data_IF_836223739350
#
_entry.id   IF_836223739350
#
_cell.length_a   1.000
_cell.length_b   1.000
_cell.length_c   1.000
_cell.angle_alpha   90.00
_cell.angle_beta   90.00
_cell.angle_gamma   90.00
#
_symmetry.space_group_name_H-M   'P 1'
#
loop_
_entity.id
_entity.type
_entity.pdbx_description
1 polymer ?
#
# COMPACT_ATOMS: atom_id res chain seq x y z
N UNK A 1 -38.04 4.67 88.14
CA UNK A 1 -37.21 3.07 87.66
C UNK A 1 -38.01 2.42 87.00
N UNK A 2 -38.08 2.03 85.76
CA UNK A 2 -39.03 0.86 85.33
C UNK A 2 -37.30 0.59 84.55
N UNK A 3 -37.30 -1.50 85.58
CA UNK A 3 -36.75 -1.78 84.24
C UNK A 3 -37.57 -3.24 83.42
N UNK A 4 -37.64 -3.62 82.60
CA UNK A 4 -38.11 -4.95 81.94
C UNK A 4 -37.92 -5.08 80.64
N UNK A 5 -37.45 -5.82 80.81
CA UNK A 5 -36.64 -7.19 79.77
C UNK A 5 -37.07 -7.63 78.70
N UNK A 6 -36.47 -8.08 77.53
CA UNK A 6 -36.99 -8.79 76.50
C UNK A 6 -36.78 -8.99 75.32
N UNK A 7 -36.51 -9.93 74.69
CA UNK A 7 -36.78 -10.79 73.36
C UNK A 7 -36.13 -9.42 72.13
N UNK A 8 -35.33 -10.08 71.37
CA UNK A 8 -34.83 -10.96 70.44
C UNK A 8 -35.92 -10.64 68.94
N UNK A 9 -35.20 -10.26 68.00
CA UNK A 9 -35.24 -10.15 66.65
C UNK A 9 -34.43 -10.16 65.72
N UNK A 10 -34.31 -11.38 64.83
CA UNK A 10 -33.31 -11.72 63.67
C UNK A 10 -33.72 -10.63 62.75
N UNK A 11 -32.79 -10.11 62.41
CA UNK A 11 -33.04 -9.15 60.60
C UNK A 11 -31.97 -9.89 59.86
N UNK A 12 -32.25 -10.55 58.46
CA UNK A 12 -31.70 -10.89 57.41
C UNK A 12 -31.18 -10.28 57.03
N UNK A 13 -30.03 -9.53 57.03
CA UNK A 13 -29.96 -8.82 56.10
C UNK A 13 -29.11 -9.39 54.43
N UNK A 14 -30.18 -9.11 53.58
CA UNK A 14 -29.99 -9.17 51.72
C UNK A 14 -28.62 -8.31 51.72
N UNK A 15 -27.82 -9.01 51.52
CA UNK A 15 -26.12 -8.50 50.04
C UNK A 15 -27.00 -8.84 49.09
N UNK A 16 -27.13 -7.80 48.63
CA UNK A 16 -27.17 -7.56 46.81
C UNK A 16 -25.91 -7.59 46.07
N UNK A 17 -25.19 -8.80 45.86
CA UNK A 17 -24.18 -8.51 45.19
C UNK A 17 -24.49 -7.84 43.85
N UNK A 18 -24.67 -7.04 43.27
CA UNK A 18 -24.35 -6.54 41.82
C UNK A 18 -23.61 -7.23 41.30
N UNK A 19 -23.82 -8.56 40.13
CA UNK A 19 -22.89 -9.14 39.28
C UNK A 19 -22.69 -7.91 38.31
N UNK A 20 -21.20 -7.53 38.46
CA UNK A 20 -20.86 -7.24 36.93
C UNK A 20 -20.68 -7.88 35.98
N UNK A 21 -21.28 -7.77 34.95
CA UNK A 21 -21.38 -9.07 33.92
C UNK A 21 -19.86 -7.95 33.00
N UNK A 22 -18.85 -8.54 33.37
CA UNK A 22 -17.88 -7.96 32.57
C UNK A 22 -18.30 -8.77 30.79
N UNK A 23 -18.02 -8.19 29.84
CA UNK A 23 -17.86 -8.12 28.24
C UNK A 23 -17.41 -9.39 27.85
N UNK A 24 -18.38 -10.36 28.02
CA UNK A 24 -17.21 -11.75 27.25
C UNK A 24 -16.83 -11.43 25.77
N UNK A 25 -15.85 -12.36 25.92
CA UNK A 25 -14.73 -11.41 25.14
C UNK A 25 -14.98 -11.66 23.63
N UNK A 26 -14.65 -10.98 22.69
CA UNK A 26 -14.21 -10.85 21.41
C UNK A 26 -13.83 -12.29 21.10
N UNK A 27 -15.01 -13.48 20.16
CA UNK A 27 -14.82 -14.48 19.98
C UNK A 27 -13.59 -15.02 19.10
N UNK A 28 -12.55 -15.36 19.66
CA UNK A 28 -11.27 -15.99 18.16
C UNK A 28 -11.76 -16.47 16.87
N UNK A 29 -12.98 -16.61 16.87
CA UNK A 29 -12.88 -16.91 15.41
C UNK A 29 -13.20 -15.84 14.58
N UNK A 30 -13.12 -14.75 14.90
CA UNK A 30 -12.97 -13.19 14.41
C UNK A 30 -11.13 -13.29 13.79
N UNK A 31 -10.51 -13.33 14.93
CA UNK A 31 -8.62 -13.66 14.41
C UNK A 31 -8.15 -14.44 13.76
N UNK A 32 -9.02 -15.68 13.38
CA UNK A 32 -8.92 -16.53 12.21
C UNK A 32 -9.33 -16.00 10.53
N UNK A 33 -10.31 -14.85 10.51
CA UNK A 33 -10.96 -14.21 9.54
C UNK A 33 -9.92 -13.22 9.09
N UNK A 34 -9.28 -12.40 9.92
CA UNK A 34 -8.19 -11.43 9.57
C UNK A 34 -6.63 -11.59 9.25
N UNK A 35 -6.48 -13.27 9.16
CA UNK A 35 -5.30 -13.99 9.09
C UNK A 35 -5.33 -14.10 7.32
N UNK A 36 -3.76 -14.78 7.47
CA UNK A 36 -3.30 -15.35 6.25
C UNK A 36 -4.01 -16.49 5.62
N UNK A 37 -4.26 -16.64 4.11
CA UNK A 37 -4.72 -18.25 3.73
C UNK A 37 -3.66 -18.90 4.15
N UNK A 38 -3.91 -20.37 4.23
CA UNK A 38 -2.92 -21.24 4.55
C UNK A 38 -1.97 -21.21 3.38
N UNK A 39 -0.62 -21.41 3.56
CA UNK A 39 0.22 -21.78 2.81
C UNK A 39 0.16 -22.96 2.39
N UNK A 40 -0.82 -22.84 0.78
CA UNK A 40 -0.57 -24.47 0.08
C UNK A 40 0.51 -24.36 -1.03
N UNK A 41 1.27 -25.17 -1.57
CA UNK A 41 1.50 -25.37 -2.62
C UNK A 41 1.54 -24.55 -3.82
N UNK A 42 0.37 -24.28 -4.43
CA UNK A 42 0.33 -23.37 -5.62
C UNK A 42 -0.37 -22.38 -5.76
N UNK A 43 0.54 -21.33 -5.87
CA UNK A 43 0.04 -19.64 -6.22
C UNK A 43 -1.72 -19.36 -6.72
N UNK A 44 -1.91 -18.17 -6.15
CA UNK A 44 -2.97 -17.61 -6.15
C UNK A 44 -2.78 -16.92 -7.58
N UNK A 45 -3.34 -17.72 -8.85
CA UNK A 45 -3.27 -16.73 -10.07
C UNK A 45 -4.39 -15.43 -9.97
N UNK A 46 -3.56 -14.35 -10.51
CA UNK A 46 -4.71 -13.27 -11.44
C UNK A 46 -5.86 -13.91 -12.23
N UNK A 47 -6.87 -12.99 -12.00
CA UNK A 47 -7.61 -13.08 -13.27
C UNK A 47 -7.50 -12.54 -14.83
N UNK A 48 -6.10 -13.21 -15.96
CA UNK A 48 -5.86 -12.22 -16.56
C UNK A 48 -6.71 -12.55 -18.24
N UNK A 49 -7.56 -12.90 -17.80
CA UNK A 49 -8.68 -12.59 -19.42
C UNK A 49 -9.40 -11.14 -19.29
N UNK A 50 -9.50 -10.30 -20.31
CA UNK A 50 -10.14 -8.87 -20.29
C UNK A 50 -11.59 -9.30 -19.28
N UNK A 51 -11.67 -8.01 -18.99
CA UNK A 51 -13.27 -7.83 -18.14
C UNK A 51 -14.09 -7.96 -19.24
N UNK A 52 -15.69 -8.68 -18.60
CA UNK A 52 -16.80 -9.21 -19.48
C UNK A 52 -17.68 -7.57 -19.60
N UNK A 53 -17.13 -6.97 -18.88
CA UNK A 53 -18.38 -5.42 -18.73
C UNK A 53 -17.75 -4.62 -17.80
N UNK A 54 -18.12 -3.54 -18.21
CA UNK A 54 -17.69 -1.96 -17.59
C UNK A 54 -18.18 -1.77 -16.28
N UNK A 55 -17.06 -1.33 -15.04
CA UNK A 55 -17.92 -1.12 -13.90
C UNK A 55 -16.93 0.18 -13.50
N UNK A 56 -17.99 0.39 -11.90
CA UNK A 56 -16.89 1.03 -11.53
C UNK A 56 -16.25 0.57 -10.33
N UNK A 57 -15.11 0.84 -10.48
CA UNK A 57 -13.94 0.49 -9.42
C UNK A 57 -13.97 2.05 -8.00
N UNK A 58 -14.74 1.66 -6.47
CA UNK A 58 -14.54 3.13 -5.96
C UNK A 58 -12.39 2.71 -5.08
N UNK A 59 -12.46 3.95 -5.14
CA UNK A 59 -10.83 4.31 -4.42
C UNK A 59 -11.31 5.17 -3.07
N UNK A 60 -11.27 4.63 -2.15
CA UNK A 60 -11.47 6.21 -0.87
C UNK A 60 -9.56 6.71 -0.76
N UNK A 61 -9.92 7.81 -0.52
CA UNK A 61 -8.81 9.01 -0.90
C UNK A 61 -8.38 9.86 0.16
N UNK A 62 -7.34 10.30 0.55
CA UNK A 62 -6.76 11.41 1.69
C UNK A 62 -5.41 12.29 0.56
N UNK A 63 -6.14 13.90 0.41
CA UNK A 63 -4.70 14.23 -0.76
C UNK A 63 -4.42 15.93 0.44
N UNK A 64 -3.57 16.17 0.09
CA UNK A 64 -3.14 17.22 0.41
C UNK A 64 -3.26 18.43 -0.83
N UNK A 65 -3.58 17.96 -1.81
CA UNK A 65 -3.90 18.87 -3.04
C UNK A 65 -4.96 20.17 -2.95
N UNK A 66 -5.03 20.61 -3.30
CA UNK A 66 -6.02 21.89 -3.14
C UNK A 66 -7.26 21.46 -4.33
N UNK A 67 -8.30 21.30 -3.84
CA UNK A 67 -9.87 21.06 -4.92
C UNK A 67 -9.59 22.15 -5.58
N UNK A 68 -10.37 21.89 -7.00
CA UNK A 68 -10.80 22.22 -8.00
C UNK A 68 -12.28 22.87 -8.06
N UNK A 69 -12.83 23.60 -8.37
CA UNK A 69 -13.46 24.38 -8.46
C UNK A 69 -14.93 23.50 -9.08
N UNK A 70 -16.17 23.62 -8.29
CA UNK A 70 -17.42 22.82 -8.60
C UNK A 70 -16.92 21.43 -8.70
N UNK A 71 -16.38 20.79 -7.92
CA UNK A 71 -15.85 19.78 -7.32
C UNK A 71 -15.34 18.56 -8.69
N UNK A 72 -14.43 19.24 -9.75
CA UNK A 72 -14.19 19.07 -11.02
C UNK A 72 -12.74 17.77 -10.36
N UNK A 73 -12.31 18.09 -9.02
CA UNK A 73 -11.33 17.21 -8.97
C UNK A 73 -10.16 17.86 -8.07
N UNK A 74 -9.05 17.60 -8.03
CA UNK A 74 -7.70 18.45 -7.52
C UNK A 74 -6.56 18.87 -8.40
N UNK A 75 -6.40 19.73 -7.87
CA UNK A 75 -5.24 20.39 -8.83
C UNK A 75 -3.36 19.63 -8.47
N UNK A 76 -2.67 20.16 -8.87
CA UNK A 76 -1.23 20.06 -8.52
C UNK A 76 -0.86 20.54 -7.67
N UNK A 77 -1.77 22.04 -6.79
CA UNK A 77 -1.35 22.71 -5.80
C UNK A 77 -1.05 22.20 -4.32
N UNK A 78 -0.53 22.27 -3.53
CA UNK A 78 -0.42 21.98 -2.41
C UNK A 78 -2.21 22.84 -1.59
N UNK A 79 -2.45 21.75 -0.49
CA UNK A 79 -3.27 22.52 -0.05
C UNK A 79 -2.98 22.33 1.69
N UNK A 80 -3.07 22.92 2.27
CA UNK A 80 -2.77 22.80 4.03
C UNK A 80 -3.34 22.20 5.13
N UNK A 81 -4.50 21.10 4.25
CA UNK A 81 -5.33 20.44 4.69
C UNK A 81 -5.17 19.35 4.13
N UNK A 82 -5.43 17.97 4.73
CA UNK A 82 -5.63 16.81 4.27
C UNK A 82 -7.42 16.79 4.09
N UNK A 83 -7.45 16.21 2.54
CA UNK A 83 -9.04 16.43 1.84
C UNK A 83 -9.39 15.45 2.33
N UNK A 84 -10.70 14.86 2.27
CA UNK A 84 -11.05 12.99 2.26
C UNK A 84 -12.12 13.04 1.32
N UNK A 85 -12.02 11.79 0.72
CA UNK A 85 -13.63 11.33 -0.19
C UNK A 85 -13.18 10.15 -0.97
N UNK A 86 -14.20 9.90 -1.99
CA UNK A 86 -14.37 9.12 -2.70
C UNK A 86 -14.02 9.32 -4.08
N UNK A 87 -13.14 8.48 -5.20
CA UNK A 87 -12.93 8.50 -6.70
C UNK A 87 -13.44 7.02 -6.97
N UNK A 88 -13.68 7.08 -8.39
CA UNK A 88 -15.16 6.77 -8.65
C UNK A 88 -14.57 5.99 -9.75
N UNK A 89 -13.00 4.95 -10.54
CA UNK A 89 -12.68 5.13 -11.45
C UNK A 89 -13.18 3.77 -12.83
N UNK A 90 -13.75 4.19 -13.88
CA UNK A 90 -14.64 3.23 -14.77
C UNK A 90 -13.31 2.33 -15.41
N UNK A 91 -13.49 1.44 -14.95
CA UNK A 91 -12.99 -0.06 -15.56
C UNK A 91 -13.75 -0.89 -16.79
N UNK A 92 -13.00 -0.57 -17.88
CA UNK A 92 -14.07 -0.36 -18.70
C UNK A 92 -13.88 -2.18 -19.58
N UNK A 93 -15.09 -2.41 -19.94
CA UNK A 93 -14.73 -3.92 -20.43
C UNK A 93 -13.72 -3.93 -21.75
N UNK A 94 -13.48 -4.97 -21.41
CA UNK A 94 -12.10 -5.53 -22.38
C UNK A 94 -10.59 -5.02 -21.60
N UNK A 95 -10.69 -4.64 -20.23
CA UNK A 95 -9.42 -3.72 -19.25
C UNK A 95 -8.72 -5.39 -19.53
N UNK A 96 -7.23 -4.75 -19.89
CA UNK A 96 -6.33 -6.12 -19.69
C UNK A 96 -5.83 -5.81 -18.39
N UNK A 97 -5.49 -7.29 -17.34
CA UNK A 97 -4.16 -7.00 -16.15
C UNK A 97 -3.11 -6.49 -16.26
N UNK A 98 -2.80 -5.37 -15.56
CA UNK A 98 -1.15 -4.72 -15.58
C UNK A 98 -1.52 -3.51 -16.66
N UNK A 99 -2.52 -3.22 -17.27
CA UNK A 99 -3.06 -1.69 -18.38
C UNK A 99 -3.60 -0.73 -17.72
N UNK A 100 -3.39 0.26 -17.96
CA UNK A 100 -4.12 1.55 -18.00
C UNK A 100 -4.95 2.34 -19.11
N UNK A 101 -4.85 0.81 -19.98
CA UNK A 101 -5.66 1.34 -21.31
C UNK A 101 -4.44 1.96 -22.36
N UNK A 102 -4.80 2.27 -23.56
CA UNK A 102 -4.80 3.00 -24.43
C UNK A 102 -5.84 3.72 -25.32
N UNK A 103 -5.30 4.38 -26.15
CA UNK A 103 -6.17 5.47 -26.89
C UNK A 103 -6.35 5.20 -28.31
N UNK A 104 -5.91 4.01 -28.45
CA UNK A 104 -5.60 2.73 -29.71
C UNK A 104 -6.52 1.84 -29.14
N UNK A 105 -6.66 1.00 -27.92
CA UNK A 105 -7.67 0.77 -27.20
C UNK A 105 -8.72 1.29 -27.12
N UNK A 106 -8.93 2.33 -26.73
CA UNK A 106 -10.48 2.91 -26.55
C UNK A 106 -11.12 2.51 -28.05
N UNK A 107 -10.43 2.99 -28.83
CA UNK A 107 -10.83 3.60 -30.60
C UNK A 107 -11.05 2.03 -31.23
N UNK A 108 -10.77 0.87 -30.55
CA UNK A 108 -10.88 -0.52 -31.22
C UNK A 108 -11.40 -1.19 -30.32
N UNK A 109 -11.34 -0.94 -28.93
CA UNK A 109 -12.16 -1.65 -28.29
C UNK A 109 -11.43 -2.66 -27.59
N UNK A 110 -9.93 -2.64 -27.89
CA UNK A 110 -9.61 -3.98 -27.35
C UNK A 110 -8.43 -3.90 -25.60
N UNK A 111 -8.48 -3.04 -25.37
CA UNK A 111 -8.17 -2.60 -23.86
C UNK A 111 -8.19 -1.01 -23.92
N UNK A 112 -9.06 -0.19 -23.57
CA UNK A 112 -9.52 1.05 -23.52
C UNK A 112 -9.40 1.83 -22.54
N UNK A 113 -9.05 2.85 -22.37
CA UNK A 113 -8.28 3.47 -20.91
C UNK A 113 -9.51 3.36 -19.60
N UNK A 114 -8.79 3.82 -18.49
CA UNK A 114 -9.47 3.74 -17.73
C UNK A 114 -9.91 5.17 -17.45
N UNK A 115 -10.99 6.00 -17.08
CA UNK A 115 -11.42 7.09 -16.50
C UNK A 115 -12.27 7.59 -15.23
N UNK A 116 -11.74 8.61 -14.80
CA UNK A 116 -12.54 9.16 -13.80
C UNK A 116 -13.94 9.43 -13.96
N UNK A 117 -14.54 8.99 -13.41
CA UNK A 117 -16.36 8.65 -13.87
C UNK A 117 -16.71 10.06 -12.59
N UNK A 118 -16.20 9.95 -11.16
CA UNK A 118 -17.09 11.03 -10.84
C UNK A 118 -16.05 10.67 -9.63
N UNK A 119 -15.99 12.43 -8.52
CA UNK A 119 -15.37 12.77 -6.93
C UNK A 119 -16.73 12.75 -6.15
N UNK A 120 -16.89 12.01 -5.18
CA UNK A 120 -17.54 12.36 -3.63
C UNK A 120 -16.49 13.02 -2.67
N UNK A 121 -16.67 13.95 -2.46
CA UNK A 121 -15.69 14.87 -1.77
C UNK A 121 -16.86 14.85 -0.30
N UNK A 122 -15.56 14.49 0.66
CA UNK A 122 -16.39 13.92 2.29
C UNK A 122 -15.47 14.92 2.72
N UNK A 123 -16.66 15.46 3.47
CA UNK A 123 -16.36 16.78 4.96
C UNK A 123 -15.78 16.31 6.21
N UNK A 124 -14.21 16.32 6.00
CA UNK A 124 -13.23 15.85 7.02
C UNK A 124 -13.52 14.60 7.54
N UNK A 125 -12.46 13.70 8.88
CA UNK A 125 -12.00 12.73 9.12
C UNK A 125 -13.35 11.79 9.38
N UNK A 126 -14.01 12.77 10.55
CA UNK A 126 -14.93 11.58 10.96
C UNK A 126 -15.85 11.33 10.07
N UNK A 127 -16.33 12.02 9.30
CA UNK A 127 -17.37 11.47 8.14
C UNK A 127 -16.91 10.23 7.03
N UNK A 128 -15.69 10.44 6.55
CA UNK A 128 -14.72 9.83 6.31
C UNK A 128 -14.71 8.52 6.78
N UNK A 129 -14.51 8.30 7.95
CA UNK A 129 -14.52 7.42 8.95
C UNK A 129 -15.71 6.11 9.60
N UNK A 130 -16.92 7.22 8.80
CA UNK A 130 -18.51 6.77 8.98
C UNK A 130 -18.62 5.74 8.01
N UNK A 131 -18.18 6.63 6.85
CA UNK A 131 -18.11 5.60 5.37
C UNK A 131 -17.14 4.62 5.13
N UNK A 132 -15.90 5.06 5.22
CA UNK A 132 -15.38 3.84 5.64
C UNK A 132 -15.58 2.84 6.20
N UNK A 133 -15.80 2.90 7.31
CA UNK A 133 -16.44 1.99 7.88
C UNK A 133 -18.06 1.29 7.43
N UNK A 134 -18.70 2.14 7.61
CA UNK A 134 -20.09 1.12 6.46
C UNK A 134 -19.87 0.44 4.94
N UNK A 135 -19.04 1.20 4.28
CA UNK A 135 -18.75 0.63 3.13
C UNK A 135 -17.87 -0.53 3.24
N UNK A 136 -17.14 -1.06 4.06
CA UNK A 136 -16.19 -1.97 4.26
C UNK A 136 -16.85 -3.19 4.57
N UNK A 137 -17.17 -4.27 3.81
CA UNK A 137 -18.18 -5.23 4.17
C UNK A 137 -17.72 -6.32 5.17
N UNK A 138 -18.46 -6.99 5.85
CA UNK A 138 -18.15 -8.02 7.00
C UNK A 138 -17.24 -8.49 6.37
N UNK A 139 -16.39 -8.89 7.50
CA UNK A 139 -15.18 -9.62 7.50
C UNK A 139 -15.61 -11.40 7.39
N UNK A 140 -15.54 -11.92 6.05
CA UNK A 140 -15.82 -13.46 5.81
C UNK A 140 -14.65 -14.33 5.73
N UNK A 141 -13.54 -13.52 5.63
CA UNK A 141 -12.39 -14.86 5.59
C UNK A 141 -11.12 -13.84 4.96
N UNK A 142 -10.19 -14.32 4.94
CA UNK A 142 -8.56 -13.58 4.41
C UNK A 142 -8.71 -13.05 3.41
N UNK A 143 -9.55 -13.07 2.19
CA UNK A 143 -10.01 -12.84 0.87
C UNK A 143 -10.15 -11.37 1.42
N UNK A 144 -11.05 -11.37 2.36
CA UNK A 144 -11.77 -9.68 2.38
C UNK A 144 -11.35 -9.23 3.79
N UNK A 145 -10.10 -9.78 4.79
CA UNK A 145 -9.85 -9.27 5.79
C UNK A 145 -8.92 -8.59 5.47
N UNK A 146 -8.61 -7.55 4.97
CA UNK A 146 -7.69 -6.52 4.90
C UNK A 146 -8.12 -5.50 3.72
N UNK A 147 -7.17 -4.38 4.06
CA UNK A 147 -7.72 -2.97 2.95
C UNK A 147 -6.03 -2.95 2.97
N UNK A 148 -6.37 -1.73 1.90
CA UNK A 148 -4.87 -1.80 1.00
C UNK A 148 -4.35 -0.15 1.10
N UNK A 149 -3.13 -0.10 1.58
CA UNK A 149 -3.28 2.21 1.15
C UNK A 149 -1.84 2.06 -0.24
N UNK A 150 -2.69 2.83 -0.90
CA UNK A 150 -1.05 2.77 -2.56
C UNK A 150 -1.26 4.09 -1.96
N UNK A 151 0.80 4.67 -2.16
CA UNK A 151 0.98 6.20 -2.47
C UNK A 151 1.62 6.11 -3.14
N UNK A 152 1.44 6.98 -4.02
CA UNK A 152 2.17 7.14 -5.68
C UNK A 152 3.35 7.62 -5.44
N UNK A 153 4.32 8.01 -7.22
CA UNK A 153 5.75 8.89 -6.69
C UNK A 153 5.55 9.86 -7.72
N UNK A 154 6.69 10.40 -7.77
CA UNK A 154 6.79 11.79 -8.53
C UNK A 154 5.91 12.21 -9.57
N UNK A 155 5.66 13.73 -9.84
CA UNK A 155 5.26 13.40 -11.46
C UNK A 155 3.65 12.57 -12.12
N UNK A 156 2.88 12.50 -10.85
CA UNK A 156 1.75 12.24 -10.80
C UNK A 156 0.86 13.10 -11.20
N UNK A 157 -0.41 13.37 -11.68
CA UNK A 157 -1.74 14.03 -11.13
C UNK A 157 -2.60 13.48 -10.38
N UNK A 158 -3.42 14.03 -9.15
CA UNK A 158 -4.52 13.31 -8.96
C UNK A 158 -5.25 11.98 -9.81
N UNK A 159 -5.76 12.26 -10.86
CA UNK A 159 -6.21 10.97 -11.68
C UNK A 159 -4.94 10.16 -12.29
N UNK A 160 -4.21 10.27 -12.27
CA UNK A 160 -3.09 9.35 -12.70
C UNK A 160 -3.09 8.69 -11.60
N UNK A 161 -2.71 8.89 -9.93
CA UNK A 161 -3.03 8.28 -8.93
C UNK A 161 -3.85 7.49 -8.42
N UNK A 162 -4.97 8.40 -8.82
CA UNK A 162 -6.58 7.56 -8.89
C UNK A 162 -6.73 6.43 -9.70
N UNK A 163 -6.53 6.57 -11.04
CA UNK A 163 -6.17 5.42 -11.85
C UNK A 163 -5.47 4.24 -11.95
N UNK A 164 -4.25 4.33 -11.33
CA UNK A 164 -3.35 3.02 -10.28
C UNK A 164 -3.75 2.32 -9.38
N UNK A 165 -4.13 3.32 -8.59
CA UNK A 165 -4.80 2.61 -7.30
C UNK A 165 -6.35 1.86 -7.75
N UNK A 166 -7.12 2.18 -8.81
CA UNK A 166 -7.82 1.71 -9.15
C UNK A 166 -7.76 0.07 -10.09
N UNK A 167 -6.46 0.49 -11.00
CA UNK A 167 -6.26 -0.49 -11.87
C UNK A 167 -5.58 -1.94 -10.75
N UNK A 168 -4.54 -1.44 -9.71
CA UNK A 168 -4.43 -2.22 -8.75
C UNK A 168 -5.85 -2.92 -7.68
N UNK A 169 -6.36 -2.10 -7.37
CA UNK A 169 -7.60 -2.40 -6.80
C UNK A 169 -8.67 -3.93 -7.50
N UNK A 170 -8.68 -3.55 -8.88
CA UNK A 170 -9.12 -4.13 -9.92
C UNK A 170 -8.76 -5.38 -10.28
N UNK A 171 -7.26 -5.10 -10.55
CA UNK A 171 -6.48 -6.29 -10.69
C UNK A 171 -5.76 -7.30 -9.54
N UNK A 172 -5.71 -6.98 -8.89
CA UNK A 172 -5.31 -7.60 -7.80
C UNK A 172 -6.52 -8.43 -7.08
N UNK A 173 -7.64 -8.13 -7.57
CA UNK A 173 -8.91 -8.68 -6.57
C UNK A 173 -9.04 -8.16 -5.68
N UNK A 174 -8.80 -7.16 -5.10
CA UNK A 174 -8.98 -6.09 -3.53
C UNK A 174 -10.40 -5.92 -3.38
N UNK A 175 -11.56 -6.22 -2.55
CA UNK A 175 -12.71 -6.12 -2.68
C UNK A 175 -13.00 -4.49 -2.92
N UNK A 176 -14.23 -3.91 -3.22
CA UNK A 176 -13.97 -3.00 -3.07
C UNK A 176 -14.43 -1.86 -2.56
N UNK A 177 -14.17 -0.65 -2.17
CA UNK A 177 -14.02 0.37 -1.34
C UNK A 177 -12.75 -0.25 -0.21
N UNK A 178 -11.95 -1.69 -0.44
CA UNK A 178 -11.08 -1.70 0.51
C UNK A 178 -9.76 -1.21 -0.06
N UNK A 179 -9.56 -0.66 -1.13
CA UNK A 179 -8.48 0.18 -1.15
C UNK A 179 -8.28 1.46 -1.39
N UNK A 180 -7.47 2.28 -1.07
CA UNK A 180 -7.16 3.62 -0.07
C UNK A 180 -5.86 4.34 -0.88
N UNK A 181 -6.12 5.31 -1.26
CA UNK A 181 -5.20 6.26 -1.56
C UNK A 181 -4.91 7.58 -0.83
N UNK A 182 -3.46 7.58 -0.66
CA UNK A 182 -2.85 8.78 -0.61
C UNK A 182 -2.37 9.21 -1.59
N UNK A 183 -3.15 10.37 -2.00
CA UNK A 183 -2.30 11.82 -2.70
C UNK A 183 -1.45 13.06 -2.52
N UNK A 184 -0.01 12.37 -2.44
CA UNK A 184 0.34 13.68 -1.95
C UNK A 184 0.74 14.75 -3.48
N UNK A 185 0.77 15.99 -3.46
CA UNK A 185 0.56 17.51 -4.20
C UNK A 185 1.88 17.00 -5.22
N UNK A 186 2.17 15.97 -5.64
CA UNK A 186 3.46 15.87 -6.82
C UNK A 186 3.25 16.69 -7.76
N UNK A 187 3.58 17.58 -8.69
CA UNK A 187 3.28 18.37 -9.78
C UNK A 187 3.63 17.40 -10.73
N UNK A 188 2.24 17.37 -12.11
CA UNK A 188 2.58 16.71 -13.09
C UNK A 188 3.58 17.24 -14.38
N UNK A 189 4.92 17.83 -13.86
CA UNK A 189 5.66 18.58 -14.78
C UNK A 189 7.34 17.56 -14.81
N UNK A 190 7.84 17.67 -15.71
CA UNK A 190 9.56 17.00 -15.76
C UNK A 190 10.63 17.86 -15.44
N UNK A 191 10.18 18.75 -15.36
CA UNK A 191 11.32 20.30 -14.81
C UNK A 191 11.66 20.16 -13.20
N UNK A 192 10.70 19.83 -12.55
CA UNK A 192 10.67 20.64 -11.22
C UNK A 192 10.93 19.25 -9.86
N UNK A 193 11.74 18.21 -10.36
CA UNK A 193 12.10 17.18 -9.29
C UNK A 193 12.37 17.38 -8.13
N UNK A 194 12.94 18.90 -8.11
CA UNK A 194 13.67 19.16 -6.73
C UNK A 194 12.30 19.48 -5.76
N UNK A 195 11.69 19.97 -6.49
CA UNK A 195 10.10 20.34 -5.68
C UNK A 195 8.98 18.93 -5.34
N UNK A 196 8.92 18.68 -5.94
CA UNK A 196 8.23 17.29 -5.38
C UNK A 196 8.78 17.02 -4.34
N UNK A 197 10.11 16.90 -4.37
CA UNK A 197 11.47 16.16 -2.80
C UNK A 197 10.15 17.18 -1.49
N UNK A 198 10.72 18.35 -1.86
CA UNK A 198 10.04 19.26 -0.97
C UNK A 198 8.80 18.87 -0.39
N UNK A 199 7.87 18.55 -1.74
CA UNK A 199 6.92 18.17 -1.42
C UNK A 199 6.45 16.88 -0.33
N UNK A 200 6.86 15.71 -0.83
CA UNK A 200 6.66 14.62 -0.09
C UNK A 200 7.30 15.06 1.18
N UNK A 201 8.06 15.50 1.77
CA UNK A 201 8.83 15.84 2.94
C UNK A 201 7.92 16.35 3.64
N UNK A 202 7.07 17.46 3.10
CA UNK A 202 5.96 18.26 3.71
C UNK A 202 4.58 17.44 4.07
N UNK A 203 4.34 16.29 3.06
CA UNK A 203 3.37 15.32 3.48
C UNK A 203 3.10 14.72 4.48
N UNK A 204 4.23 14.22 4.71
CA UNK A 204 4.74 13.30 5.76
C UNK A 204 3.29 13.16 7.37
N UNK A 205 3.19 14.79 7.53
CA UNK A 205 2.02 14.30 8.49
C UNK A 205 0.98 14.07 8.48
N UNK A 206 0.61 14.47 6.96
CA UNK A 206 -0.82 14.27 6.72
C UNK A 206 -0.60 12.69 5.95
N UNK A 207 0.53 12.31 5.59
CA UNK A 207 -0.17 10.63 5.29
C UNK A 207 -0.14 10.06 6.88
N UNK A 208 0.42 10.54 7.78
CA UNK A 208 0.93 9.67 9.06
C UNK A 208 -0.65 10.32 9.59
N UNK A 209 -1.11 10.77 9.40
CA UNK A 209 -3.03 11.23 9.98
C UNK A 209 -3.72 10.58 9.15
N UNK A 210 -3.59 10.05 7.84
CA UNK A 210 -4.32 9.34 6.86
C UNK A 210 -4.04 7.63 7.60
N UNK A 211 -2.56 7.65 7.54
CA UNK A 211 -2.47 6.04 8.11
C UNK A 211 -3.73 6.03 9.46
N UNK A 212 -3.05 6.76 10.34
CA UNK A 212 -4.03 6.90 11.47
C UNK A 212 -5.57 6.68 11.45
N UNK A 213 -6.15 7.48 10.34
CA UNK A 213 -7.49 7.81 9.62
C UNK A 213 -7.84 5.86 9.26
N UNK A 214 -6.80 5.48 8.49
CA UNK A 214 -7.30 3.93 7.58
C UNK A 214 -7.06 3.05 8.80
N UNK A 215 -6.70 3.36 10.26
CA UNK A 215 -6.37 2.14 10.74
C UNK A 215 -7.41 2.34 11.74
N UNK A 216 -7.92 3.12 11.80
CA UNK A 216 -9.37 3.20 12.72
C UNK A 216 -10.39 2.69 11.82
N UNK A 217 -10.36 3.12 10.55
CA UNK A 217 -10.76 2.37 9.60
C UNK A 217 -11.48 0.69 9.37
N UNK A 218 -10.26 0.41 9.03
CA UNK A 218 -9.81 -1.07 9.11
C UNK A 218 -10.47 -1.83 10.15
N UNK A 219 -10.38 -1.04 11.52
CA UNK A 219 -11.53 -1.71 12.60
C UNK A 219 -10.99 -3.05 12.65
N UNK A 220 -9.68 -3.64 13.06
CA UNK A 220 -8.90 -4.89 12.77
C UNK A 220 -8.41 -5.64 11.71
N UNK A 221 -9.02 -5.07 10.81
CA UNK A 221 -8.65 -5.70 9.28
C UNK A 221 -6.72 -5.12 9.25
N UNK A 222 -6.15 -6.40 8.33
CA UNK A 222 -4.86 -6.69 8.03
C UNK A 222 -4.75 -5.01 6.71
N UNK A 223 -4.13 -4.31 7.13
CA UNK A 223 -3.53 -2.91 6.50
C UNK A 223 -2.33 -3.39 5.37
N UNK A 224 -2.44 -3.33 3.98
CA UNK A 224 -1.38 -3.46 3.26
C UNK A 224 -1.17 -2.54 2.42
N UNK A 225 0.30 -1.79 2.61
CA UNK A 225 1.11 -0.97 2.24
C UNK A 225 2.10 -1.12 0.78
N UNK A 226 1.18 -0.14 -0.71
CA UNK A 226 1.83 -0.43 -1.66
C UNK A 226 2.66 0.98 -2.05
N UNK A 227 3.61 1.36 -1.92
CA UNK A 227 4.39 2.74 -2.01
C UNK A 227 5.44 2.35 -3.33
N UNK A 228 5.10 3.64 -3.76
CA UNK A 228 5.98 3.68 -5.12
C UNK A 228 7.21 4.86 -5.44
N UNK A 229 7.92 4.95 -6.35
CA UNK A 229 9.10 5.49 -6.23
C UNK A 229 9.41 6.27 -4.86
N UNK A 230 9.32 8.01 -5.05
CA UNK A 230 9.33 9.22 -3.89
C UNK A 230 8.47 8.73 -3.05
N UNK A 231 7.13 8.04 -3.15
CA UNK A 231 6.09 7.98 -2.39
C UNK A 231 7.05 6.91 -1.01
N UNK A 232 8.03 6.18 -1.38
CA UNK A 232 8.69 5.57 -0.08
C UNK A 232 9.20 6.50 0.60
N UNK A 233 10.31 7.38 0.20
CA UNK A 233 10.53 8.80 1.09
C UNK A 233 9.73 8.78 2.27
N UNK A 234 8.47 9.49 1.91
CA UNK A 234 7.33 9.81 3.15
C UNK A 234 6.96 8.40 4.02
N UNK A 235 6.94 7.57 3.49
CA UNK A 235 6.76 5.95 4.29
C UNK A 235 7.80 5.60 4.83
N UNK A 236 9.33 5.62 4.67
CA UNK A 236 10.20 5.82 5.38
C UNK A 236 10.13 6.42 6.42
N UNK A 237 10.36 7.60 6.28
CA UNK A 237 10.20 9.02 6.97
C UNK A 237 9.04 8.59 8.52
N UNK A 238 7.92 8.66 8.02
CA UNK A 238 6.38 8.31 8.99
C UNK A 238 6.96 7.01 9.78
N UNK A 239 6.74 5.85 9.09
CA UNK A 239 7.45 4.57 10.23
C UNK A 239 8.73 4.84 10.90
N UNK A 240 9.66 5.46 10.34
CA UNK A 240 10.71 5.56 11.30
C UNK A 240 10.51 6.59 12.60
N UNK A 241 9.65 7.75 12.30
CA UNK A 241 9.52 8.67 13.41
C UNK A 241 8.22 8.40 13.91
N UNK A 242 7.19 7.09 13.62
CA UNK A 242 6.28 6.48 13.97
C UNK A 242 6.97 5.35 15.07
N UNK A 243 7.50 4.91 15.19
CA UNK A 243 7.88 3.39 15.86
C UNK A 243 7.95 3.36 17.22
N UNK A 244 8.16 4.85 18.03
CA UNK A 244 7.85 4.98 19.32
C UNK A 244 6.65 5.04 19.91
N UNK A 245 5.66 5.65 18.74
CA UNK A 245 4.28 5.54 18.75
C UNK A 245 3.05 4.35 18.23
N UNK A 246 3.62 3.39 17.57
CA UNK A 246 3.30 2.01 16.63
C UNK A 246 3.51 0.91 17.58
N UNK A 247 4.53 0.99 18.26
CA UNK A 247 5.50 -0.16 19.22
C UNK A 247 4.69 -0.41 20.44
N UNK A 248 3.90 0.71 21.05
CA UNK A 248 2.92 0.25 21.78
C UNK A 248 1.59 -0.81 21.66
N UNK A 249 0.93 -1.30 22.59
CA UNK A 249 0.24 -2.23 22.65
C UNK A 249 -1.24 -1.71 21.74
N UNK A 250 -1.53 -0.85 21.25
CA UNK A 250 -2.48 0.08 20.58
C UNK A 250 -1.78 0.89 18.97
N UNK A 251 -0.48 0.41 18.54
CA UNK A 251 0.15 0.62 16.95
C UNK A 251 -0.32 0.29 16.07
N UNK A 252 -0.54 0.82 15.02
CA UNK A 252 -0.77 0.38 13.70
C UNK A 252 0.31 -0.99 13.45
N UNK A 253 -0.57 -2.24 13.25
CA UNK A 253 0.31 -2.99 12.65
C UNK A 253 -0.21 -3.62 10.95
N UNK A 254 1.07 -2.88 10.05
CA UNK A 254 0.81 -3.82 9.12
C UNK A 254 0.87 -5.46 8.46
N UNK A 255 0.31 -5.17 7.55
CA UNK A 255 0.42 -6.69 6.92
C UNK A 255 1.67 -7.15 6.14
N UNK A 256 1.62 -6.74 4.57
CA UNK A 256 2.27 -6.56 3.83
C UNK A 256 2.72 -5.16 3.31
N UNK A 257 4.02 -4.77 3.89
CA UNK A 257 4.41 -3.30 3.05
C UNK A 257 5.62 -3.66 1.57
N UNK A 258 5.35 -3.27 0.56
CA UNK A 258 5.62 -3.38 -0.87
C UNK A 258 6.20 -2.01 -0.90
N UNK A 259 7.37 -1.88 -1.11
CA UNK A 259 8.02 -1.07 -1.68
C UNK A 259 8.63 -1.00 -3.40
N UNK A 260 7.84 -0.35 -4.18
CA UNK A 260 7.78 -0.69 -5.66
C UNK A 260 9.02 0.59 -6.19
N UNK A 261 10.03 0.30 -6.96
CA UNK A 261 10.79 1.64 -7.59
C UNK A 261 11.82 2.55 -6.28
N UNK A 262 11.68 1.76 -5.38
CA UNK A 262 12.09 2.78 -4.34
C UNK A 262 12.95 4.40 -4.34
N UNK A 263 12.57 5.15 -4.58
CA UNK A 263 13.53 6.14 -5.07
C UNK A 263 14.05 6.68 -3.39
N UNK A 264 14.84 5.89 -2.78
CA UNK A 264 15.20 6.20 -1.62
C UNK A 264 16.53 5.72 -1.70
N UNK A 265 17.30 6.85 -0.55
CA UNK A 265 18.90 6.71 -0.21
C UNK A 265 19.04 5.17 0.07
N UNK A 266 20.28 4.77 -0.72
CA UNK A 266 20.27 3.58 0.14
C UNK A 266 21.04 3.48 1.38
N UNK A 267 21.78 4.58 2.21
CA UNK A 267 22.41 4.33 3.23
C UNK A 267 21.71 5.28 4.30
N UNK A 268 20.73 6.15 3.78
CA UNK A 268 19.26 6.53 4.89
C UNK A 268 18.13 5.15 4.93
N UNK A 269 18.50 4.33 3.58
CA UNK A 269 17.17 3.11 4.02
C UNK A 269 18.21 2.02 4.59
N UNK A 270 19.60 1.77 4.40
CA UNK A 270 19.89 0.71 5.88
C UNK A 270 19.86 1.06 7.21
N UNK A 271 19.83 2.84 7.27
CA UNK A 271 19.64 2.93 8.57
C UNK A 271 18.45 2.96 9.21
N UNK A 272 17.25 3.51 8.36
CA UNK A 272 15.94 3.48 8.84
C UNK A 272 14.62 2.23 8.21
N UNK A 273 15.56 1.16 7.93
CA UNK A 273 14.62 0.42 7.00
C UNK A 273 14.20 -0.71 8.20
N UNK A 274 14.83 -0.92 9.15
CA UNK A 274 14.85 -1.98 10.70
C UNK A 274 13.62 -1.82 11.06
N UNK A 275 12.99 -0.19 10.66
CA UNK A 275 11.98 -0.29 11.78
C UNK A 275 10.44 -0.44 10.96
N UNK A 276 10.76 -1.04 10.09
CA UNK A 276 9.40 -1.34 9.07
C UNK A 276 9.56 -3.09 9.72
N UNK A 277 10.73 -3.56 10.01
CA UNK A 277 10.51 -4.74 11.00
C UNK A 277 9.62 -5.15 12.15
N UNK A 278 9.78 -3.46 13.03
CA UNK A 278 8.77 -3.99 14.06
C UNK A 278 7.15 -3.28 13.78
N UNK A 279 6.75 -3.20 12.45
CA UNK A 279 5.28 -2.54 12.12
C UNK A 279 5.01 -3.40 11.07
N UNK A 280 5.54 -4.00 10.62
CA UNK A 280 4.57 -5.30 9.32
C UNK A 280 5.34 -6.64 9.40
N UNK A 281 4.23 -7.25 8.82
CA UNK A 281 4.42 -9.17 9.14
C UNK A 281 5.45 -9.36 7.77
N UNK A 282 5.71 -8.26 6.79
CA UNK A 282 6.79 -8.31 5.51
C UNK A 282 7.11 -7.43 5.07
N UNK A 283 7.61 -6.54 4.64
CA UNK A 283 8.57 -6.05 3.31
C UNK A 283 9.19 -6.30 2.35
N UNK A 284 9.36 -6.07 1.48
CA UNK A 284 9.19 -6.53 0.25
C UNK A 284 9.61 -5.40 -0.46
N UNK A 285 11.22 -4.75 -1.26
CA UNK A 285 11.74 -4.21 -2.04
C UNK A 285 11.44 -4.84 -3.14
N UNK A 286 10.76 -4.22 -4.11
CA UNK A 286 11.22 -4.71 -5.49
C UNK A 286 11.71 -3.53 -6.56
N UNK A 287 13.03 -3.96 -7.18
CA UNK A 287 13.83 -3.03 -8.06
C UNK A 287 14.32 -3.60 -9.33
N UNK A 288 14.35 -3.21 -10.14
CA UNK A 288 14.64 -3.17 -11.49
C UNK A 288 15.84 -2.64 -12.15
N UNK A 289 17.32 -3.08 -13.23
CA UNK A 289 17.39 -2.39 -13.27
C UNK A 289 17.66 -1.42 -14.61
N UNK A 290 16.47 -1.68 -15.12
CA UNK A 290 16.02 -1.15 -16.52
C UNK A 290 15.25 -0.05 -16.04
N UNK A 291 14.45 0.59 -14.55
CA UNK A 291 13.86 1.67 -14.25
C UNK A 291 14.69 3.16 -14.68
N UNK A 292 14.39 3.59 -15.51
CA UNK A 292 14.93 4.86 -16.24
C UNK A 292 14.87 6.11 -14.92
N UNK A 293 13.72 6.26 -14.46
CA UNK A 293 13.17 7.20 -13.68
C UNK A 293 14.08 7.13 -12.37
N UNK A 294 14.53 6.04 -11.74
CA UNK A 294 15.27 5.71 -10.32
C UNK A 294 16.34 6.04 -11.14
N UNK A 295 16.84 5.39 -12.08
CA UNK A 295 18.30 5.44 -12.99
C UNK A 295 18.61 7.63 -12.99
N UNK A 296 17.85 7.83 -12.91
CA UNK A 296 17.69 9.67 -13.51
C UNK A 296 17.78 10.53 -11.98
N UNK A 297 17.22 9.92 -10.56
CA UNK A 297 17.56 10.64 -9.55
C UNK A 297 18.76 9.51 -8.71
N UNK A 298 19.35 8.63 -9.07
CA UNK A 298 20.81 8.49 -8.65
C UNK A 298 21.50 8.93 -9.58
N UNK A 299 21.42 9.26 -10.44
CA UNK A 299 22.71 10.58 -11.37
C UNK A 299 22.17 11.81 -10.32
N UNK A 300 21.23 12.54 -10.14
CA UNK A 300 21.46 13.79 -9.92
C UNK A 300 21.40 13.93 -8.48
N UNK A 301 21.40 12.77 -7.48
CA UNK A 301 22.03 13.03 -6.47
C UNK A 301 23.41 12.04 -6.14
N UNK A 302 23.94 11.63 -7.28
CA UNK A 302 25.53 10.85 -7.24
C UNK A 302 25.62 9.61 -6.26
N UNK A 303 24.83 9.28 -5.67
CA UNK A 303 24.39 8.25 -4.52
C UNK A 303 23.22 7.10 -5.18
N UNK A 304 23.57 6.10 -4.97
CA UNK A 304 22.78 4.40 -5.58
C UNK A 304 21.19 4.76 -4.70
N UNK A 305 20.25 4.41 -5.49
CA UNK A 305 18.84 4.22 -5.02
C UNK A 305 18.28 2.72 -4.79
N UNK A 306 17.26 2.59 -3.81
CA UNK A 306 17.15 1.13 -3.12
C UNK A 306 16.39 0.41 -4.70
N UNK A 307 15.70 1.02 -5.26
CA UNK A 307 14.93 0.58 -6.68
C UNK A 307 15.88 0.62 -7.27
N UNK A 308 16.81 0.60 -7.83
CA UNK A 308 17.67 0.65 -9.02
C UNK A 308 18.60 -0.13 -9.02
N UNK A 309 19.14 -1.34 -9.66
CA UNK A 309 20.38 -2.30 -9.56
C UNK A 309 19.47 -3.21 -10.37
N UNK A 310 20.97 -4.68 -10.99
CA UNK A 310 21.12 -5.73 -10.89
C UNK A 310 20.87 -6.25 -9.93
N UNK A 311 21.07 -6.09 -8.81
CA UNK A 311 21.53 -6.37 -7.66
C UNK A 311 20.67 -5.76 -6.12
N UNK A 312 20.08 -5.83 -5.25
CA UNK A 312 20.26 -4.93 -3.86
C UNK A 312 21.08 -4.43 -4.07
N UNK A 313 21.00 -2.79 -3.82
CA UNK A 313 21.91 -1.87 -3.54
C UNK A 313 22.22 -2.32 -1.56
N UNK A 314 20.94 -2.43 -1.06
CA UNK A 314 21.22 -3.16 0.39
C UNK A 314 21.18 -4.18 1.03
N UNK A 315 21.25 -4.85 1.72
CA UNK A 315 20.63 -6.25 2.48
C UNK A 315 20.05 -5.40 3.58
N UNK A 316 18.78 -5.73 4.31
CA UNK A 316 18.65 -5.63 5.66
C UNK A 316 17.96 -7.05 5.73
N UNK A 317 18.53 -8.10 6.85
CA UNK A 317 17.79 -8.76 7.40
C UNK A 317 16.51 -8.81 7.75
N UNK A 318 15.75 -9.72 7.37
CA UNK A 318 14.22 -9.63 7.27
C UNK A 318 13.49 -8.70 6.32
N UNK A 319 14.35 -8.32 5.21
CA UNK A 319 13.78 -7.44 4.40
C UNK A 319 13.92 -8.48 2.93
N UNK A 320 12.59 -8.79 2.34
CA UNK A 320 12.68 -9.31 0.94
C UNK A 320 13.14 -8.51 0.12
N UNK A 321 14.17 -8.75 -1.48
CA UNK A 321 14.46 -8.57 -2.40
C UNK A 321 14.34 -8.60 -3.39
N UNK A 322 13.59 -8.28 -4.07
CA UNK A 322 13.05 -8.86 -5.55
C UNK A 322 13.84 -7.91 -6.88
N UNK A 323 14.72 -8.54 -7.55
CA UNK A 323 15.00 -7.71 -8.55
C UNK A 323 14.16 -8.70 -9.64
N UNK A 324 13.52 -7.26 -11.03
CA UNK A 324 12.85 -7.78 -12.07
C UNK A 324 14.05 -7.57 -13.36
N UNK A 325 13.79 -8.78 -14.31
CA UNK A 325 14.79 -8.35 -15.43
C UNK A 325 13.61 -8.77 -16.31
N UNK A 326 12.62 -8.16 -16.08
CA UNK A 326 11.50 -8.47 -17.23
C UNK A 326 11.47 -7.75 -18.23
N UNK A 327 11.51 -8.02 -19.54
CA UNK A 327 12.07 -7.06 -20.84
C UNK A 327 10.60 -6.04 -21.20
N UNK A 328 9.51 -6.07 -20.21
CA UNK A 328 8.50 -5.52 -20.03
C UNK A 328 8.34 -4.10 -19.22
N UNK A 329 9.74 -4.47 -18.53
CA UNK A 329 10.27 -3.33 -17.15
C UNK A 329 10.73 -1.80 -18.11
N UNK A 330 11.09 -2.12 -19.29
CA UNK A 330 11.63 -1.27 -20.17
C UNK A 330 11.00 -0.68 -21.07
N UNK A 331 11.42 0.94 -21.21
CA UNK A 331 11.45 1.62 -20.14
C UNK A 331 10.47 2.35 -18.66
N UNK A 332 9.96 1.08 -18.42
CA UNK A 332 8.65 1.54 -17.57
C UNK A 332 9.14 1.79 -16.23
N UNK A 333 8.57 2.72 -15.60
CA UNK A 333 8.94 3.04 -14.14
C UNK A 333 7.62 2.17 -13.34
N UNK A 334 6.75 1.87 -13.71
CA UNK A 334 5.32 1.35 -13.28
C UNK A 334 5.25 -0.05 -13.00
N UNK A 335 6.42 -0.75 -13.40
CA UNK A 335 6.68 -2.55 -14.18
C UNK A 335 5.95 -3.58 -13.08
N UNK A 336 6.04 -2.83 -11.58
CA UNK A 336 5.62 -3.60 -10.83
C UNK A 336 3.78 -3.76 -10.97
N UNK A 337 3.54 -2.87 -11.33
CA UNK A 337 1.61 -2.77 -11.40
C UNK A 337 1.57 -3.34 -13.38
N UNK A 338 2.35 -3.37 -13.75
CA UNK A 338 2.44 -3.55 -15.00
C UNK A 338 2.60 -4.85 -15.54
N UNK A 339 3.30 -5.71 -14.83
CA UNK A 339 4.11 -7.39 -15.07
C UNK A 339 3.50 -7.83 -14.98
N UNK A 340 2.80 -9.02 -14.92
CA UNK A 340 2.05 -10.26 -14.70
C UNK A 340 2.60 -11.44 -13.33
N UNK A 341 4.06 -11.27 -13.54
CA UNK A 341 4.63 -11.72 -12.48
C UNK A 341 4.81 -11.30 -11.43
N UNK A 342 4.87 -9.73 -11.13
CA UNK A 342 4.67 -9.02 -10.23
C UNK A 342 3.74 -8.50 -9.31
N UNK A 343 2.48 -8.44 -10.41
CA UNK A 343 0.93 -8.91 -9.61
C UNK A 343 0.87 -9.55 -8.93
N UNK A 344 1.29 -10.99 -9.75
CA UNK A 344 1.10 -12.11 -9.10
C UNK A 344 1.53 -12.66 -7.16
N UNK A 345 2.75 -11.91 -7.96
CA UNK A 345 3.63 -11.99 -6.36
C UNK A 345 3.09 -11.36 -5.24
N UNK A 346 2.65 -9.86 -5.95
CA UNK A 346 1.22 -9.14 -4.73
C UNK A 346 0.88 -9.38 -4.05
N UNK A 347 0.00 -9.74 -4.99
CA UNK A 347 -1.40 -10.50 -4.47
C UNK A 347 -0.67 -11.81 -3.87
N UNK A 348 0.04 -12.71 -3.85
CA UNK A 348 0.34 -13.78 -3.06
C UNK A 348 0.44 -13.46 -1.42
N UNK A 349 1.86 -12.26 -1.58
CA UNK A 349 2.24 -11.55 -0.74
C UNK A 349 0.87 -10.86 0.40
N UNK A 350 0.25 -10.41 0.18
CA UNK A 350 -1.47 -9.71 0.42
C UNK A 350 -2.21 -10.92 1.26
N UNK A 351 -2.65 -11.97 0.45
CA UNK A 351 -3.45 -13.38 0.55
C UNK A 351 -2.55 -14.29 1.84
N UNK A 352 -1.33 -14.85 1.77
CA UNK A 352 -1.03 -15.45 2.15
C UNK A 352 0.31 -15.39 3.28
N UNK A 353 1.09 -14.19 2.88
CA UNK A 353 2.22 -13.60 3.88
C UNK A 353 3.68 -15.22 3.05
N UNK A 354 3.73 -15.07 1.86
CA UNK A 354 4.63 -16.39 1.41
C UNK A 354 5.94 -15.64 1.21
N UNK A 355 7.18 -15.61 1.53
CA UNK A 355 8.36 -15.58 0.63
C UNK A 355 8.88 -16.23 -0.04
N UNK A 356 8.03 -17.96 -0.17
CA UNK A 356 8.94 -18.61 -1.40
C UNK A 356 7.90 -17.72 -2.57
N UNK A 357 9.01 -18.11 -3.51
CA UNK A 357 8.25 -17.90 -5.17
C UNK A 357 8.92 -18.92 -6.05
N UNK A 358 7.65 -19.51 -6.41
CA UNK A 358 7.30 -21.02 -7.29
C UNK A 358 7.53 -20.49 -9.13
N UNK A 359 7.97 -21.51 -9.52
CA UNK A 359 7.60 -21.78 -10.97
C UNK A 359 8.92 -20.87 -11.77
N UNK A 360 9.55 -21.48 -12.95
CA UNK A 360 10.61 -20.89 -13.89
C UNK A 360 10.53 -19.86 -13.55
N UNK A 361 10.29 -19.08 -13.65
CA UNK A 361 10.31 -17.80 -13.73
C UNK A 361 11.31 -16.91 -12.74
N UNK A 362 11.16 -17.45 -11.48
CA UNK A 362 11.79 -17.23 -10.22
C UNK A 362 13.10 -17.94 -9.96
N UNK A 363 14.01 -17.02 -9.48
CA UNK A 363 15.36 -17.58 -9.51
C UNK A 363 15.74 -16.83 -7.66
N UNK A 364 15.99 -18.14 -6.60
CA UNK A 364 16.86 -17.30 -5.18
C UNK A 364 18.48 -17.32 -6.11
N UNK A 365 18.86 -16.04 -5.60
CA UNK A 365 20.31 -15.32 -5.52
C UNK A 365 20.65 -14.40 -4.24
N UNK A 366 21.70 -15.27 -4.20
CA UNK A 366 22.60 -14.65 -2.83
C UNK A 366 21.95 -14.36 -2.08
N UNK A 367 20.20 -14.64 -1.58
CA UNK A 367 19.71 -13.90 -0.62
C UNK A 367 18.63 -13.41 -1.21
N UNK A 368 18.66 -12.90 -2.45
CA UNK A 368 17.50 -12.27 -2.64
C UNK A 368 16.35 -12.86 -4.14
N UNK A 369 15.34 -12.73 -4.21
CA UNK A 369 14.99 -13.27 -5.54
C UNK A 369 14.96 -12.44 -6.73
N UNK A 370 15.01 -12.78 -7.63
CA UNK A 370 14.75 -12.52 -9.08
C UNK A 370 14.11 -12.83 -9.94
N UNK A 371 13.14 -12.31 -10.79
CA UNK A 371 12.29 -12.47 -12.12
C UNK A 371 12.83 -12.30 -13.27
N UNK A 372 12.47 -13.29 -14.53
CA UNK A 372 12.92 -13.05 -15.34
C UNK A 372 14.75 -13.77 -15.79
N UNK A 373 15.14 -13.11 -17.18
CA UNK A 373 16.59 -13.82 -17.25
C UNK A 373 17.46 -13.18 -16.95
N UNK A 374 19.00 -13.41 -17.14
CA UNK A 374 20.00 -12.50 -17.26
C UNK A 374 19.51 -10.86 -17.73
N UNK A 375 19.77 -10.35 -16.96
CA UNK A 375 19.43 -8.78 -17.32
C UNK A 375 20.21 -8.19 -19.06
N UNK A 376 19.55 -7.82 -19.75
CA UNK A 376 19.86 -7.33 -20.97
C UNK A 376 21.10 -6.11 -20.79
N UNK A 377 21.92 -6.49 -20.65
CA UNK A 377 23.30 -5.37 -20.82
C UNK A 377 23.07 -3.86 -21.20
N UNK A 378 22.17 -4.16 -22.87
CA UNK A 378 22.31 -2.70 -23.40
C UNK A 378 20.97 -2.17 -23.12
N UNK A 379 20.36 -2.63 -22.03
CA UNK A 379 19.19 -1.88 -21.53
C UNK A 379 18.90 -1.46 -20.14
N UNK A 380 20.50 -2.26 -19.50
CA UNK A 380 20.57 -1.77 -18.07
C UNK A 380 21.17 0.06 -17.77
N UNK A 381 20.26 0.67 -17.52
CA UNK A 381 20.46 2.39 -16.87
C UNK A 381 20.68 2.82 -15.57
N UNK A 382 20.41 1.57 -14.68
CA UNK A 382 21.38 2.01 -12.98
C UNK A 382 22.28 1.67 -13.06
N UNK A 383 23.02 2.64 -13.47
CA UNK A 383 24.38 2.48 -13.03
C UNK A 383 25.02 4.12 -12.54
N UNK A 384 25.09 3.79 -11.49
CA UNK A 384 26.47 4.92 -10.93
C UNK A 384 27.69 4.44 -10.45
N UNK A 385 28.27 5.39 -10.26
CA UNK A 385 30.10 5.30 -9.85
C UNK A 385 29.91 4.23 -8.29
N UNK A 386 29.26 4.35 -8.05
CA UNK A 386 29.27 3.40 -6.29
C UNK A 386 28.02 2.51 -6.38
N UNK A 387 27.44 2.01 -7.77
CA UNK A 387 25.83 0.96 -7.65
C UNK A 387 27.08 -0.42 -6.91
N UNK A 388 26.10 -1.19 -6.25
CA UNK A 388 26.94 -2.56 -6.33
C UNK A 388 26.50 -3.52 -7.20
N UNK A 389 27.32 -4.11 -8.18
CA UNK A 389 27.00 -5.01 -8.95
C UNK A 389 26.94 -6.03 -8.56
N UNK A 390 27.07 -7.04 -9.32
CA UNK A 390 27.06 -8.88 -8.43
C UNK A 390 28.39 -9.13 -8.25
N UNK A 391 29.01 -10.04 -7.35
CA UNK A 391 30.41 -10.08 -7.34
C UNK A 391 30.98 -10.64 -8.79
N UNK A 392 31.62 -10.53 -9.78
CA UNK A 392 31.56 -11.47 -10.86
C UNK A 392 32.45 -13.07 -10.19
N UNK A 393 31.04 -13.76 -10.94
CA UNK A 393 31.49 -14.78 -10.86
C UNK A 393 32.75 -15.78 -11.64
#
# INVERSE_FOLDING_TARGET
>A
MKRGLGLGGVLMGTLLLAACTLPTGVSDKTLSAVGYLPPTTAEIPLKTGPTASTFDYPVMFGTTRKALSAGAGFSDDRDEALHYGRVFVTIPKNHRVGSLGSDIGTYFGSDPKLTVNRFESIPGEAQFLAIAQRELRPVTGPENGYVVVFIHGYNNSFNDAALRAAQLGADLDVPANNMFLFSWAARSDVIKYTFDEATVDTSEVYFRSFLETVAKAANGRKIHIVAHSMGNRALLRVIASGVNTVSSERGIRFGQIILAAADVDRDLFAQLAPNYLKVSDRTTVYLSPYDYAVAASSHVHDYPRVGCGTAPQVIVPGIDNVVSNLPDDFPSHAYFAETLPLLTDIKNLMLRNTPARSGDKWKRVDGYWVVGGSPNNAKVVCRTRNTLMPAAR
#
